data_IF_212305068538
#
_entry.id   IF_212305068538
#
_cell.length_a   1.000
_cell.length_b   1.000
_cell.length_c   1.000
_cell.angle_alpha   90.00
_cell.angle_beta   90.00
_cell.angle_gamma   90.00
#
_symmetry.space_group_name_H-M   'P 1'
#
loop_
_entity.id
_entity.type
_entity.pdbx_description
1 polymer ?
#
# COMPACT_ATOMS: atom_id res chain seq x y z
N UNK A 1 21.63 15.43 5.81
CA UNK A 1 21.14 13.34 5.85
C UNK A 1 19.81 13.89 6.03
N UNK A 2 19.34 14.45 7.58
CA UNK A 2 17.51 13.85 7.97
C UNK A 2 16.96 15.17 6.98
N UNK A 3 17.11 16.42 7.13
CA UNK A 3 16.09 16.66 6.06
C UNK A 3 16.21 16.34 4.72
N UNK A 4 17.09 15.66 3.65
CA UNK A 4 16.86 15.61 2.52
C UNK A 4 15.87 14.37 2.85
N UNK A 5 16.33 12.96 3.34
CA UNK A 5 15.55 12.07 3.94
C UNK A 5 14.38 12.55 3.72
N UNK A 6 13.98 13.48 4.92
CA UNK A 6 12.49 14.06 5.16
C UNK A 6 11.83 14.34 3.34
N UNK A 7 12.14 15.34 3.01
CA UNK A 7 12.33 15.88 1.43
C UNK A 7 11.62 14.85 0.66
N UNK A 8 12.40 13.83 0.38
CA UNK A 8 12.59 13.35 -0.51
C UNK A 8 11.20 11.68 0.08
N UNK A 9 11.10 11.75 1.12
CA UNK A 9 9.78 11.07 2.01
C UNK A 9 8.97 11.26 1.53
N UNK A 10 8.96 12.61 1.63
CA UNK A 10 7.36 13.64 1.22
C UNK A 10 7.34 13.22 -0.30
N UNK A 11 8.15 13.83 -0.83
CA UNK A 11 7.91 13.69 -2.07
C UNK A 11 7.63 12.56 -3.01
N UNK A 12 8.23 11.11 -2.59
CA UNK A 12 7.55 9.81 -3.06
C UNK A 12 6.37 9.59 -2.04
N UNK A 13 6.25 9.87 -1.34
CA UNK A 13 4.06 9.51 -1.10
C UNK A 13 3.48 10.04 -0.79
N UNK A 14 4.08 11.52 -1.68
CA UNK A 14 2.84 12.17 -2.04
C UNK A 14 2.26 11.91 -3.42
N UNK A 15 3.29 10.69 -4.17
CA UNK A 15 2.57 10.00 -5.90
C UNK A 15 1.10 9.26 -5.52
N UNK A 16 1.30 8.30 -4.74
CA UNK A 16 0.40 6.93 -5.04
C UNK A 16 -0.82 8.14 -4.34
N UNK A 17 -0.98 9.07 -3.06
CA UNK A 17 -2.16 9.49 -2.80
C UNK A 17 -2.71 11.08 -3.42
N UNK A 18 -1.77 11.20 -4.57
CA UNK A 18 -1.96 11.34 -5.61
C UNK A 18 -2.85 11.00 -6.80
N UNK A 19 -2.03 9.31 -7.36
CA UNK A 19 -2.87 8.63 -8.24
C UNK A 19 -4.49 7.89 -7.61
N UNK A 20 -4.68 8.25 -6.55
CA UNK A 20 -5.98 7.90 -5.31
C UNK A 20 -6.88 8.98 -5.82
N UNK A 21 -6.25 10.19 -5.49
CA UNK A 21 -7.21 11.47 -6.11
C UNK A 21 -7.41 11.46 -7.92
N UNK A 22 -6.96 11.18 -8.41
CA UNK A 22 -6.63 11.24 -10.27
C UNK A 22 -7.73 9.74 -10.33
N UNK A 23 -7.91 8.59 -9.56
CA UNK A 23 -8.61 7.63 -9.95
C UNK A 23 -9.78 7.78 -9.36
N UNK A 24 -10.25 8.79 -8.40
CA UNK A 24 -11.08 8.91 -8.00
C UNK A 24 -11.67 8.41 -6.09
N UNK A 25 -10.57 7.48 -5.42
CA UNK A 25 -10.36 7.17 -4.49
C UNK A 25 -10.46 8.58 -3.32
N UNK A 26 -9.66 9.73 -3.86
CA UNK A 26 -9.98 10.73 -2.92
C UNK A 26 -10.51 11.84 -3.43
N UNK A 27 -11.08 12.80 -3.00
CA UNK A 27 -11.73 14.35 -3.46
C UNK A 27 -10.44 14.94 -4.70
N UNK A 28 -11.05 14.65 -5.98
CA UNK A 28 -9.78 15.59 -6.63
C UNK A 28 -9.46 16.33 -6.74
N UNK A 29 -9.88 17.18 -5.36
CA UNK A 29 -9.83 18.99 -5.33
C UNK A 29 -8.62 18.26 -4.17
N UNK A 30 -8.13 17.85 -3.77
CA UNK A 30 -6.93 17.27 -3.00
C UNK A 30 -5.91 17.12 -3.80
N UNK A 31 -5.87 16.37 -5.29
CA UNK A 31 -5.06 15.83 -6.59
C UNK A 31 -4.62 17.34 -7.31
N UNK A 32 -4.99 18.65 -7.03
CA UNK A 32 -4.77 19.45 -7.77
C UNK A 32 -3.19 19.82 -7.74
N UNK A 33 -2.61 20.30 -8.84
CA UNK A 33 -1.18 20.44 -9.04
C UNK A 33 -0.84 22.28 -9.35
N UNK A 34 -0.22 22.69 -8.63
CA UNK A 34 0.23 23.87 -8.67
C UNK A 34 0.78 24.15 -10.28
N UNK A 35 1.03 25.07 -10.30
CA UNK A 35 2.03 25.83 -11.87
C UNK A 35 2.91 25.42 -11.94
N UNK A 36 3.82 25.11 -11.04
CA UNK A 36 5.13 24.04 -10.71
C UNK A 36 4.66 21.94 -10.59
N UNK A 37 3.77 22.14 -10.73
CA UNK A 37 3.25 20.27 -10.73
C UNK A 37 3.54 19.59 -9.34
N UNK A 38 3.50 20.39 -8.46
CA UNK A 38 3.07 20.30 -7.02
C UNK A 38 1.82 19.62 -6.39
N UNK A 39 1.97 18.91 -5.46
CA UNK A 39 0.29 18.74 -5.18
C UNK A 39 0.87 19.08 -3.73
N UNK A 40 0.00 20.82 -3.43
CA UNK A 40 0.65 21.63 -2.19
C UNK A 40 -0.85 20.76 -1.36
N UNK A 41 -1.73 20.74 -2.03
CA UNK A 41 -3.07 20.08 -0.65
C UNK A 41 -2.35 19.01 -0.05
N UNK A 42 -1.98 18.29 -0.74
CA UNK A 42 -1.10 16.72 -0.23
C UNK A 42 -0.32 16.63 0.63
N UNK A 43 0.79 17.52 0.10
CA UNK A 43 1.86 18.07 1.26
C UNK A 43 1.48 18.20 2.75
N UNK A 44 -0.03 18.93 2.65
CA UNK A 44 0.12 20.40 4.05
C UNK A 44 -0.40 19.41 4.69
N UNK A 45 -1.60 18.51 4.01
CA UNK A 45 -2.36 17.10 4.57
C UNK A 45 -1.59 16.24 5.52
N UNK A 46 -0.59 15.66 4.83
CA UNK A 46 0.69 14.95 5.47
C UNK A 46 1.68 15.63 6.17
N UNK A 47 2.27 16.97 5.91
CA UNK A 47 2.41 17.99 7.48
C UNK A 47 1.81 18.14 8.91
N UNK A 48 0.33 18.43 8.42
CA UNK A 48 -0.44 17.99 9.58
C UNK A 48 -0.83 17.16 9.95
N UNK A 49 -1.02 15.71 9.41
CA UNK A 49 -0.74 14.61 10.24
C UNK A 49 0.06 14.35 10.99
N UNK A 50 1.57 14.51 9.74
CA UNK A 50 2.84 13.83 10.96
C UNK A 50 3.07 15.22 12.36
N UNK A 51 2.27 16.19 11.97
CA UNK A 51 2.38 16.97 13.74
C UNK A 51 1.53 16.30 14.94
N UNK A 52 0.74 15.71 14.55
CA UNK A 52 -0.27 15.22 15.15
C UNK A 52 0.39 14.29 16.72
N UNK A 53 1.16 13.35 16.36
CA UNK A 53 1.69 12.15 17.53
C UNK A 53 2.96 13.59 18.31
N UNK A 54 3.52 13.99 17.11
CA UNK A 54 4.63 15.28 17.82
C UNK A 54 3.63 16.06 19.28
N UNK A 55 2.24 16.64 18.80
CA UNK A 55 1.71 17.70 19.65
C UNK A 55 1.47 16.64 21.10
N UNK A 56 0.92 15.38 20.58
CA UNK A 56 0.59 14.17 21.64
C UNK A 56 1.79 13.83 22.72
N UNK A 57 2.93 14.08 21.86
CA UNK A 57 4.02 13.97 23.16
C UNK A 57 4.44 12.32 22.85
N UNK A 58 4.06 11.91 21.71
CA UNK A 58 4.50 10.34 21.40
C UNK A 58 6.00 9.98 21.17
N UNK A 59 6.33 8.77 21.82
CA UNK A 59 7.65 8.90 21.92
C UNK A 59 7.64 8.35 20.12
N UNK A 60 8.92 8.35 19.64
CA UNK A 60 9.31 8.06 18.42
C UNK A 60 8.90 6.06 18.28
N UNK A 61 9.33 5.13 19.58
CA UNK A 61 9.11 3.99 19.02
C UNK A 61 7.38 3.54 19.17
N UNK A 62 6.60 4.70 20.22
CA UNK A 62 4.93 4.49 19.67
C UNK A 62 4.68 4.28 18.15
N UNK A 63 4.98 6.08 17.96
CA UNK A 63 5.16 6.04 16.28
C UNK A 63 5.27 5.31 15.36
N UNK A 64 6.49 4.87 15.68
CA UNK A 64 7.02 3.83 14.82
C UNK A 64 5.85 2.44 14.88
N UNK A 65 5.80 1.75 16.00
CA UNK A 65 4.65 0.46 16.17
C UNK A 65 3.80 0.93 15.38
N UNK A 66 2.99 2.07 15.60
CA UNK A 66 1.50 2.21 14.89
C UNK A 66 1.78 2.50 13.91
N UNK A 67 2.58 2.91 13.51
CA UNK A 67 2.85 3.07 11.72
C UNK A 67 3.20 1.64 11.34
N UNK A 68 3.60 0.69 11.97
CA UNK A 68 3.68 -0.70 11.47
C UNK A 68 2.67 -1.50 11.71
N UNK A 69 1.70 -1.21 12.41
CA UNK A 69 0.71 -2.04 12.65
C UNK A 69 -0.28 -1.33 11.36
N UNK A 70 -0.47 -0.69 10.77
CA UNK A 70 -1.20 0.03 9.97
C UNK A 70 -0.74 -0.68 8.48
N UNK A 71 0.73 -1.01 8.24
CA UNK A 71 1.30 -0.97 7.44
C UNK A 71 1.66 -2.49 7.19
N UNK A 72 0.64 -3.01 8.01
CA UNK A 72 0.57 -5.00 8.24
C UNK A 72 -0.44 -5.20 7.08
N UNK A 73 -1.55 -4.27 7.09
CA UNK A 73 -2.63 -4.30 5.55
C UNK A 73 -1.96 -4.54 4.38
N UNK A 74 -1.24 -3.08 4.50
CA UNK A 74 -0.50 -3.34 2.73
C UNK A 74 0.33 -4.83 2.93
N UNK A 75 1.02 -4.92 3.63
CA UNK A 75 2.04 -5.66 3.66
C UNK A 75 1.52 -6.83 3.43
N UNK A 76 0.51 -7.74 3.69
CA UNK A 76 -0.75 -8.62 3.59
C UNK A 76 -0.67 -8.98 2.22
N UNK A 77 -1.61 -7.31 1.65
CA UNK A 77 -1.79 -7.79 0.32
C UNK A 77 -0.43 -7.80 -0.77
N UNK A 78 0.51 -7.52 -0.43
CA UNK A 78 1.90 -7.39 -1.17
C UNK A 78 2.10 -8.81 -1.19
N UNK A 79 1.87 -9.49 0.03
CA UNK A 79 2.35 -11.02 -0.18
C UNK A 79 1.62 -11.83 -0.44
N UNK A 80 0.28 -11.36 -0.53
CA UNK A 80 -0.62 -11.92 -1.65
C UNK A 80 -0.46 -12.06 -3.46
N UNK A 81 0.05 -10.78 -3.66
CA UNK A 81 0.56 -10.18 -5.37
C UNK A 81 2.06 -11.14 -5.24
N UNK A 82 2.36 -11.34 -4.48
CA UNK A 82 4.31 -12.04 -4.40
C UNK A 82 3.53 -13.69 -4.94
N UNK A 83 2.70 -14.09 -4.05
CA UNK A 83 2.57 -15.06 -4.43
C UNK A 83 1.80 -15.74 -5.35
N UNK A 84 1.13 -15.23 -6.30
CA UNK A 84 -0.38 -15.15 -7.11
C UNK A 84 1.44 -14.70 -8.15
N UNK A 85 1.81 -14.23 -8.41
CA UNK A 85 3.09 -13.48 -9.14
C UNK A 85 3.81 -15.18 -10.33
N UNK A 86 4.19 -15.63 -10.22
CA UNK A 86 4.07 -16.59 -10.82
C UNK A 86 3.02 -17.54 -11.75
N UNK A 87 1.59 -17.12 -11.05
CA UNK A 87 0.86 -17.81 -11.93
C UNK A 87 0.16 -17.35 -12.62
N UNK A 88 -0.16 -15.70 -12.68
CA UNK A 88 -0.39 -14.49 -13.50
C UNK A 88 0.66 -13.98 -14.17
N UNK A 89 1.74 -14.25 -14.22
CA UNK A 89 2.48 -14.48 -15.35
C UNK A 89 3.63 -15.47 -15.69
N UNK A 90 3.37 -16.37 -15.96
CA UNK A 90 4.48 -17.35 -15.94
C UNK A 90 5.67 -17.67 -17.53
N UNK A 91 5.00 -17.01 -18.49
CA UNK A 91 5.91 -16.52 -19.38
C UNK A 91 6.94 -15.54 -18.84
N UNK A 92 6.59 -14.37 -18.39
CA UNK A 92 7.59 -13.19 -17.74
C UNK A 92 8.38 -13.81 -16.69
N UNK A 93 7.70 -14.75 -15.82
CA UNK A 93 8.19 -15.48 -14.61
C UNK A 93 10.01 -16.32 -15.87
N UNK A 94 9.32 -17.10 -16.27
CA UNK A 94 10.49 -17.80 -16.83
C UNK A 94 11.06 -17.27 -17.51
N UNK A 95 11.31 -15.97 -18.12
CA UNK A 95 11.60 -15.18 -18.96
C UNK A 95 13.40 -14.26 -18.07
N UNK A 96 12.42 -13.96 -16.66
CA UNK A 96 13.02 -12.88 -16.04
C UNK A 96 14.38 -13.78 -16.14
N UNK A 97 15.49 -12.42 -16.10
CA UNK A 97 17.03 -12.71 -15.89
C UNK A 97 17.46 -13.27 -14.18
N UNK A 98 16.28 -12.72 -13.08
CA UNK A 98 16.27 -12.92 -11.98
C UNK A 98 15.29 -14.64 -11.66
N UNK A 99 15.09 -15.21 -12.45
CA UNK A 99 14.21 -16.26 -12.17
C UNK A 99 14.88 -17.39 -11.06
N UNK A 100 14.35 -17.36 -10.24
CA UNK A 100 14.25 -18.18 -9.15
C UNK A 100 13.33 -19.39 -9.09
N UNK A 101 13.89 -20.85 -9.00
CA UNK A 101 13.11 -22.19 -8.76
C UNK A 101 12.14 -21.82 -7.78
N UNK A 102 10.54 -22.68 -8.43
CA UNK A 102 9.34 -21.59 -7.71
C UNK A 102 9.07 -22.29 -6.24
N UNK A 103 9.56 -23.36 -5.75
CA UNK A 103 10.02 -24.28 -4.75
C UNK A 103 10.56 -23.01 -3.78
N UNK A 104 12.03 -22.56 -4.57
CA UNK A 104 12.91 -21.84 -3.08
C UNK A 104 12.06 -20.07 -3.41
N UNK A 105 11.39 -19.79 -4.08
CA UNK A 105 10.61 -18.71 -4.42
C UNK A 105 9.29 -18.85 -3.33
N UNK A 106 8.62 -19.61 -2.91
CA UNK A 106 7.74 -19.91 -2.07
C UNK A 106 8.27 -19.67 -0.71
N UNK A 107 9.53 -20.46 -0.63
CA UNK A 107 9.82 -20.92 0.52
C UNK A 107 10.54 -19.13 1.16
N UNK A 108 10.79 -18.65 0.41
CA UNK A 108 11.61 -17.10 0.78
C UNK A 108 10.32 -16.42 1.15
N UNK A 109 9.18 -16.34 0.37
CA UNK A 109 8.22 -15.52 0.48
C UNK A 109 7.48 -15.84 1.76
N UNK A 110 7.49 -17.04 2.58
CA UNK A 110 7.03 -17.89 3.71
C UNK A 110 8.03 -17.80 5.07
N UNK A 111 9.60 -17.29 4.62
CA UNK A 111 10.58 -17.08 5.67
C UNK A 111 10.12 -15.32 5.83
N UNK A 112 10.03 -14.70 4.94
CA UNK A 112 9.39 -13.12 4.94
C UNK A 112 8.10 -13.23 5.94
N UNK A 113 7.54 -14.07 5.53
CA UNK A 113 5.58 -13.68 5.96
C UNK A 113 6.21 -13.83 7.16
N UNK A 114 6.93 -14.87 7.78
CA UNK A 114 6.90 -15.28 8.98
C UNK A 114 7.68 -14.48 10.10
N UNK A 115 9.03 -13.82 9.52
CA UNK A 115 9.62 -12.24 10.32
C UNK A 115 8.60 -11.35 10.61
N UNK A 116 7.96 -11.03 9.21
CA UNK A 116 6.56 -9.99 9.80
C UNK A 116 5.53 -10.18 10.38
N UNK A 117 5.39 -11.52 10.69
CA UNK A 117 4.33 -11.86 11.66
C UNK A 117 4.78 -11.71 12.96
N UNK A 118 6.46 -11.71 13.43
CA UNK A 118 7.05 -11.87 14.64
C UNK A 118 7.16 -10.63 14.57
N UNK A 119 7.35 -9.42 13.97
CA UNK A 119 7.80 -8.18 14.59
C UNK A 119 6.29 -7.70 14.38
N UNK A 120 5.55 -7.65 14.38
CA UNK A 120 4.34 -7.23 14.46
C UNK A 120 3.65 -7.45 15.76
N UNK A 121 4.02 -9.10 16.13
CA UNK A 121 3.36 -9.56 17.12
C UNK A 121 4.31 -8.79 18.48
N UNK A 122 5.50 -8.51 18.10
CA UNK A 122 6.70 -7.74 19.19
C UNK A 122 5.96 -6.08 19.18
N UNK A 123 5.60 -5.86 17.82
CA UNK A 123 4.95 -4.36 18.14
C UNK A 123 3.49 -4.14 18.62
N UNK A 124 2.72 -5.00 18.97
CA UNK A 124 1.58 -5.15 19.56
C UNK A 124 1.60 -5.04 21.31
N UNK A 125 2.92 -6.51 21.25
CA UNK A 125 3.02 -6.25 22.69
C UNK A 125 4.37 -4.97 23.47
N UNK A 126 4.50 -4.25 22.73
CA UNK A 126 5.25 -2.79 23.13
C UNK A 126 4.08 -1.84 23.32
N UNK A 127 3.24 -1.70 22.80
CA UNK A 127 1.64 -0.67 22.64
C UNK A 127 0.90 -1.02 23.57
N UNK A 128 0.37 0.46 24.76
CA UNK A 128 -0.95 0.15 24.93
C UNK A 128 -1.98 -0.39 24.59
N UNK A 129 -2.51 -1.39 25.26
CA UNK A 129 -4.22 -1.72 24.13
C UNK A 129 -4.69 -0.91 24.02
N UNK A 130 -4.96 0.45 24.41
CA UNK A 130 -5.82 1.45 23.75
C UNK A 130 -4.95 1.94 22.95
N UNK A 131 -3.61 2.03 22.15
CA UNK A 131 -3.04 2.22 21.49
C UNK A 131 -3.66 1.28 19.87
N UNK A 132 -3.30 0.34 20.66
CA UNK A 132 -3.75 -1.06 19.45
C UNK A 132 -5.17 -1.23 19.19
N UNK A 133 -6.02 -0.71 19.68
CA UNK A 133 -7.48 -0.29 19.88
C UNK A 133 -7.78 0.27 18.89
N UNK A 134 -7.32 1.64 18.63
CA UNK A 134 -7.26 3.20 18.35
C UNK A 134 -6.53 2.30 17.01
N UNK A 135 -5.58 1.78 16.45
CA UNK A 135 -4.89 1.59 15.10
C UNK A 135 -5.88 0.83 14.76
N UNK A 136 -6.22 -0.50 15.57
CA UNK A 136 -7.32 -1.28 14.76
C UNK A 136 -8.58 -0.41 14.14
N UNK A 137 -9.47 0.04 15.03
CA UNK A 137 -10.21 1.05 14.68
C UNK A 137 -10.13 1.84 13.52
N UNK A 138 -9.13 2.60 13.57
CA UNK A 138 -8.46 3.46 12.39
C UNK A 138 -8.62 2.73 10.91
N UNK A 139 -7.88 1.36 11.19
CA UNK A 139 -7.88 0.36 9.64
C UNK A 139 -9.26 -0.11 9.44
N UNK A 140 -10.21 -0.58 10.34
CA UNK A 140 -11.77 -0.79 10.29
C UNK A 140 -12.14 0.37 9.34
N UNK A 141 -12.27 1.77 10.09
CA UNK A 141 -13.43 2.95 9.36
C UNK A 141 -12.72 2.97 8.14
N UNK A 142 -11.05 3.12 7.56
CA UNK A 142 -10.76 3.04 6.32
C UNK A 142 -10.89 1.83 5.70
N UNK A 143 -10.91 1.14 6.10
CA UNK A 143 -11.49 -0.27 5.15
C UNK A 143 -12.87 -0.19 4.42
N UNK A 144 -14.00 0.17 5.26
CA UNK A 144 -15.17 0.39 5.55
C UNK A 144 -15.41 1.83 4.49
N UNK A 145 -14.81 2.91 4.81
CA UNK A 145 -14.62 3.78 3.69
C UNK A 145 -14.13 3.02 2.31
N UNK A 146 -13.28 3.01 2.01
CA UNK A 146 -12.80 2.45 0.99
C UNK A 146 -13.87 1.26 0.10
N UNK A 147 -14.16 0.62 1.05
CA UNK A 147 -15.66 0.05 0.33
C UNK A 147 -16.44 0.51 -0.06
N UNK A 148 -17.26 1.54 0.73
CA UNK A 148 -18.52 2.46 0.63
C UNK A 148 -17.85 3.24 -1.24
N UNK A 149 -17.02 3.58 -0.96
CA UNK A 149 -15.95 4.52 -1.82
C UNK A 149 -16.32 3.72 -3.22
N UNK A 150 -15.36 2.49 -2.94
CA UNK A 150 -15.34 1.83 -4.24
C UNK A 150 -16.46 0.93 -4.95
N UNK A 151 -17.99 0.72 -3.98
CA UNK A 151 -19.40 0.50 -4.73
C UNK A 151 -19.95 2.13 -5.10
N UNK A 152 -20.05 2.56 -4.46
CA UNK A 152 -20.83 3.94 -4.89
C UNK A 152 -19.74 5.30 -5.46
N UNK A 153 -18.78 4.76 -5.74
CA UNK A 153 -17.84 6.01 -6.43
C UNK A 153 -17.88 5.80 -8.25
N UNK A 154 -17.47 6.66 -9.35
CA UNK A 154 -16.93 5.98 -10.11
C UNK A 154 -15.41 6.17 -10.17
N UNK A 155 -15.27 5.07 -9.41
CA UNK A 155 -13.45 4.82 -9.43
C UNK A 155 -12.70 4.32 -10.28
N UNK A 156 -12.13 4.91 -11.05
CA UNK A 156 -11.81 4.09 -12.50
C UNK A 156 -10.38 3.08 -11.85
N UNK A 157 -10.76 2.10 -11.97
CA UNK A 157 -9.97 0.88 -11.60
C UNK A 157 -8.98 0.60 -12.93
N UNK A 158 -8.05 0.89 -12.79
CA UNK A 158 -6.75 0.71 -13.82
C UNK A 158 -6.11 -0.46 -13.58
N UNK A 159 -6.72 -1.37 -14.62
CA UNK A 159 -6.21 -3.35 -13.93
C UNK A 159 -5.38 -3.01 -15.21
N UNK A 160 -4.74 -2.02 -15.86
CA UNK A 160 -3.26 -2.25 -16.68
C UNK A 160 -2.27 -2.47 -15.72
N UNK A 161 -1.53 -3.52 -15.13
CA UNK A 161 -0.33 -3.30 -14.84
C UNK A 161 0.98 -3.25 -15.94
N UNK A 162 1.45 -2.25 -15.54
CA UNK A 162 2.34 -1.47 -16.49
C UNK A 162 3.73 -2.72 -16.43
N UNK A 163 3.49 -3.69 -16.74
CA UNK A 163 4.93 -4.15 -16.98
C UNK A 163 5.64 -4.47 -18.24
N UNK A 164 5.23 -3.26 -19.08
CA UNK A 164 6.21 -3.48 -20.73
C UNK A 164 5.85 -4.67 -21.50
N UNK A 165 5.22 -5.55 -20.97
CA UNK A 165 4.46 -6.63 -21.82
C UNK A 165 3.03 -6.55 -22.37
N UNK A 166 2.69 -5.84 -23.30
CA UNK A 166 1.28 -5.65 -23.88
C UNK A 166 0.55 -7.15 -23.96
N UNK A 167 1.16 -8.40 -24.58
CA UNK A 167 0.46 -9.35 -24.14
C UNK A 167 0.13 -10.10 -22.85
N UNK A 168 1.00 -10.07 -22.05
CA UNK A 168 0.74 -10.24 -20.49
C UNK A 168 -0.04 -9.44 -19.84
N UNK A 169 0.03 -8.67 -19.99
CA UNK A 169 -1.04 -7.70 -19.43
C UNK A 169 -2.99 -8.03 -20.08
N UNK A 170 -2.86 -8.25 -21.47
CA UNK A 170 -3.96 -8.68 -21.62
C UNK A 170 -4.36 -10.37 -21.15
N UNK A 171 -3.98 -10.89 -21.13
CA UNK A 171 -3.77 -12.07 -20.27
C UNK A 171 -4.19 -11.97 -18.95
N UNK A 172 -3.29 -11.26 -18.03
CA UNK A 172 -3.88 -11.05 -16.55
C UNK A 172 -4.90 -10.38 -16.62
N UNK A 173 -6.01 -9.93 -17.43
CA UNK A 173 -6.90 -8.88 -17.40
C UNK A 173 -8.01 -9.88 -17.83
N UNK A 174 -7.51 -10.94 -18.54
CA UNK A 174 -8.90 -11.85 -19.04
C UNK A 174 -9.08 -12.83 -17.70
N UNK A 175 -7.51 -13.34 -16.97
CA UNK A 175 -7.35 -14.02 -16.36
C UNK A 175 -8.36 -13.57 -14.45
N UNK A 176 -7.91 -12.24 -14.54
CA UNK A 176 -9.17 -11.30 -13.70
C UNK A 176 -10.40 -10.93 -13.44
N UNK A 177 -10.82 -11.31 -14.94
CA UNK A 177 -12.41 -11.05 -15.68
C UNK A 177 -13.13 -12.10 -15.18
N UNK A 178 -12.39 -13.29 -15.95
CA UNK A 178 -12.71 -14.74 -15.43
C UNK A 178 -13.20 -14.94 -13.62
N UNK A 179 -11.95 -14.60 -12.96
CA UNK A 179 -12.08 -14.62 -11.51
C UNK A 179 -13.44 -13.39 -10.70
N UNK A 180 -14.10 -12.63 -11.50
CA UNK A 180 -14.54 -11.83 -10.76
C UNK A 180 -16.19 -12.42 -11.50
N UNK A 181 -16.44 -13.19 -12.57
CA UNK A 181 -17.60 -13.29 -12.79
C UNK A 181 -18.20 -15.01 -12.61
N UNK A 182 -17.00 -15.67 -11.76
CA UNK A 182 -17.50 -16.93 -10.92
C UNK A 182 -17.89 -16.34 -9.67
N UNK A 183 -18.20 -15.19 -8.85
CA UNK A 183 -18.68 -15.30 -8.08
C UNK A 183 -20.01 -14.33 -8.30
#
# INVERSE_FOLDING_TARGET
ALLSTLNSSFAYNSIPIGTACDDGWLPKTFGKKNAKGGRVWILTYMYIIGMIPILFGLSITTITNMVQLIGACYAFLNFKAYISLPKLYPDAWAKSKYHIPNGLYYFLCCVSLAGFCVTLWKSCLSMSPVLVGINITAIVVLAILGFVRGKKGNVEIHTSIWCGDPEGDAKAAEIMAASMNKK
#
